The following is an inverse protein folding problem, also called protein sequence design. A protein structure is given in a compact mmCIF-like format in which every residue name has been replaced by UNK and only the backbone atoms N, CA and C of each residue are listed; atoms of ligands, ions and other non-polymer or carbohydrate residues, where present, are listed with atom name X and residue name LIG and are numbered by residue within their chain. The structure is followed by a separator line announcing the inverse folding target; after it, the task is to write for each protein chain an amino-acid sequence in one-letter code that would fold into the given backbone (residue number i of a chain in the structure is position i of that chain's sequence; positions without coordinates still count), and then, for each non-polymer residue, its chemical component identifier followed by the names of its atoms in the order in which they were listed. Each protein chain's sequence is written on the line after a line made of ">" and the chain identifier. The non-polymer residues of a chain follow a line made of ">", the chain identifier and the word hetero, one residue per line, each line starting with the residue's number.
data_IF_251477037225
#
_entry.id   IF_251477037225
#
_cell.length_a   1.000
_cell.length_b   1.000
_cell.length_c   1.000
_cell.angle_alpha   90.00
_cell.angle_beta   90.00
_cell.angle_gamma   90.00
#
_symmetry.space_group_name_H-M   'P 1'
#
loop_
_entity.id
_entity.type
_entity.pdbx_description
1 polymer ?
#
# COMPACT_ATOMS: atom_id res chain seq x y z
N UNK A 1 -12.72 -8.19 4.03
CA UNK A 1 -12.05 -7.58 3.38
C UNK A 1 -13.22 -7.20 2.20
N UNK A 2 -12.77 -6.09 1.77
CA UNK A 2 -13.23 -6.17 0.21
C UNK A 2 -12.28 -6.56 -0.82
N UNK A 3 -12.83 -7.49 -1.32
CA UNK A 3 -11.81 -8.09 -2.76
C UNK A 3 -11.35 -7.34 -3.66
N UNK A 4 -9.98 -6.94 -3.90
CA UNK A 4 -9.78 -6.25 -5.41
C UNK A 4 -10.21 -6.97 -6.17
N UNK A 5 -10.68 -5.97 -7.22
CA UNK A 5 -11.30 -6.21 -8.57
C UNK A 5 -10.75 -5.67 -9.51
N UNK A 6 -9.46 -5.93 -10.19
CA UNK A 6 -8.62 -5.00 -11.23
C UNK A 6 -9.92 -4.18 -12.05
N UNK A 7 -10.84 -4.18 -12.57
CA UNK A 7 -11.20 -2.86 -13.68
C UNK A 7 -12.60 -2.48 -12.79
N UNK A 8 -13.55 -2.61 -11.50
CA UNK A 8 -14.05 -2.22 -10.73
C UNK A 8 -13.11 -1.16 -10.03
N UNK A 9 -11.99 -1.26 -9.63
CA UNK A 9 -11.23 -0.45 -8.65
C UNK A 9 -10.02 0.03 -9.32
N UNK A 10 -10.06 -0.09 -10.45
CA UNK A 10 -8.76 0.97 -10.98
C UNK A 10 -8.43 2.09 -10.90
N UNK A 11 -10.07 3.00 -11.21
CA UNK A 11 -10.13 4.30 -10.96
C UNK A 11 -10.16 5.25 -9.24
N UNK A 12 -10.32 3.82 -8.64
CA UNK A 12 -9.97 4.02 -6.72
C UNK A 12 -8.51 4.34 -6.50
N UNK A 13 -7.84 3.01 -7.06
CA UNK A 13 -6.54 3.01 -6.88
C UNK A 13 -5.66 3.73 -8.47
N UNK A 14 -6.08 4.36 -9.05
CA UNK A 14 -5.10 5.71 -9.94
C UNK A 14 -5.51 6.68 -9.49
N UNK A 15 -5.74 7.17 -8.67
CA UNK A 15 -6.20 8.47 -8.07
C UNK A 15 -4.99 8.93 -7.06
N UNK A 16 -4.79 10.08 -7.17
CA UNK A 16 -3.43 10.44 -6.59
C UNK A 16 -4.04 11.05 -4.60
N UNK A 17 -5.56 11.46 -4.98
CA UNK A 17 -5.62 12.05 -3.61
C UNK A 17 -6.51 10.85 -2.66
N UNK A 18 -6.58 9.55 -3.19
CA UNK A 18 -6.65 8.59 -2.23
C UNK A 18 -5.32 8.89 -0.79
N UNK A 19 -5.98 8.17 0.01
CA UNK A 19 -5.42 7.96 1.21
C UNK A 19 -4.83 6.22 1.35
N UNK A 20 -3.29 6.25 0.99
CA UNK A 20 -3.16 5.14 1.03
C UNK A 20 -1.59 4.98 2.15
N UNK A 21 -1.54 3.83 2.94
CA UNK A 21 -0.80 3.80 4.11
C UNK A 21 -0.45 1.77 3.97
N UNK A 22 0.88 2.11 3.81
CA UNK A 22 2.16 1.33 3.70
C UNK A 22 2.64 0.64 5.47
N UNK A 23 2.17 -0.17 5.92
CA UNK A 23 3.04 -0.54 7.50
C UNK A 23 3.53 -1.62 7.42
N UNK A 24 4.93 -1.73 7.97
CA UNK A 24 6.12 -2.73 8.07
C UNK A 24 6.56 -2.53 9.28
N UNK A 25 7.32 -3.57 9.80
CA UNK A 25 7.82 -3.61 10.90
C UNK A 25 10.02 -2.93 11.17
N UNK A 26 9.80 -1.94 11.71
CA UNK A 26 11.33 -1.40 11.65
C UNK A 26 12.35 -2.43 12.35
N UNK A 27 13.45 -1.83 12.61
CA UNK A 27 14.58 -2.79 13.06
C UNK A 27 14.43 -2.96 14.42
N UNK A 28 13.46 -2.74 15.21
CA UNK A 28 13.29 -3.01 16.76
C UNK A 28 12.28 -3.71 16.71
N UNK A 29 11.61 -4.19 15.74
CA UNK A 29 10.38 -4.74 15.29
C UNK A 29 9.03 -4.02 16.26
N UNK A 30 9.09 -2.35 15.82
CA UNK A 30 8.11 -1.65 15.95
C UNK A 30 7.26 -1.33 14.71
N UNK A 31 6.09 -0.88 15.03
CA UNK A 31 5.14 -0.55 13.72
C UNK A 31 5.84 0.72 12.97
N UNK A 32 5.69 0.80 11.61
CA UNK A 32 6.54 2.12 10.90
C UNK A 32 5.49 2.14 9.93
N UNK A 33 4.74 3.07 9.96
CA UNK A 33 3.46 3.48 8.96
C UNK A 33 4.01 4.50 8.02
N UNK A 34 3.70 4.59 6.51
CA UNK A 34 4.03 5.73 5.79
C UNK A 34 3.09 5.67 5.03
N UNK A 35 2.04 6.89 4.19
CA UNK A 35 1.80 7.59 3.45
C UNK A 35 2.12 7.16 2.57
N UNK A 36 1.83 6.17 1.34
CA UNK A 36 2.45 5.80 -0.09
C UNK A 36 1.17 6.37 -1.34
N UNK A 37 1.15 7.44 -1.47
CA UNK A 37 -0.37 7.94 -2.58
C UNK A 37 0.00 7.05 -4.01
N UNK A 38 1.41 6.70 -3.99
CA UNK A 38 2.07 5.84 -5.29
C UNK A 38 1.35 4.39 -5.28
N UNK A 39 1.13 3.83 -4.26
CA UNK A 39 0.37 2.53 -4.19
C UNK A 39 -0.85 2.41 -4.74
N UNK A 40 -0.66 1.01 -5.68
CA UNK A 40 -1.07 0.69 -6.64
C UNK A 40 -1.62 -0.71 -6.49
N UNK A 41 -2.87 -1.45 -7.56
CA UNK A 41 -2.77 -2.62 -7.56
C UNK A 41 -2.13 -2.90 -9.04
N UNK A 42 -1.64 -4.28 -9.30
CA UNK A 42 -1.27 -4.62 -10.58
C UNK A 42 -1.96 -5.77 -10.46
N UNK A 43 -3.24 -6.17 -10.99
CA UNK A 43 -4.75 -7.70 -10.87
C UNK A 43 -4.91 -7.13 -9.53
N UNK A 44 -5.42 -8.80 -9.43
CA UNK A 44 -6.08 -8.59 -8.02
C UNK A 44 -5.36 -8.89 -7.34
N UNK A 45 -3.89 -9.88 -6.99
CA UNK A 45 -3.22 -10.29 -5.91
C UNK A 45 -1.89 -9.68 -5.63
N UNK A 46 -1.42 -8.44 -6.67
CA UNK A 46 0.21 -7.80 -6.80
C UNK A 46 -0.49 -6.37 -6.25
N UNK A 47 0.42 -5.79 -5.67
CA UNK A 47 0.91 -4.27 -5.74
C UNK A 47 1.78 -3.75 -6.01
N UNK A 48 1.71 -2.66 -6.39
CA UNK A 48 2.88 -1.94 -6.79
C UNK A 48 3.34 -0.53 -5.73
N UNK A 49 4.74 -0.01 -5.98
CA UNK A 49 4.13 1.17 -5.33
C UNK A 49 5.56 2.03 -6.17
N UNK A 50 5.16 3.59 -5.91
CA UNK A 50 6.54 4.24 -6.71
C UNK A 50 8.08 4.52 -6.05
N UNK A 51 8.96 4.73 -5.95
CA UNK A 51 10.17 4.80 -5.67
C UNK A 51 10.91 6.14 -5.87
N UNK A 52 9.38 7.91 -6.47
CA UNK A 52 10.08 8.83 -6.26
C UNK A 52 10.44 9.30 -4.88
N UNK A 53 10.19 8.89 -3.82
CA UNK A 53 10.45 9.87 -2.50
C UNK A 53 10.65 8.46 -1.56
N UNK A 54 12.22 7.96 -1.44
CA UNK A 54 12.99 7.11 -0.66
C UNK A 54 12.84 7.72 0.68
N UNK A 55 12.11 7.07 1.67
CA UNK A 55 12.12 7.16 3.61
C UNK A 55 12.54 5.64 3.72
N UNK A 56 12.65 5.84 5.04
CA UNK A 56 13.22 4.84 6.07
C UNK A 56 12.51 3.54 5.46
N UNK A 57 10.93 3.47 5.35
CA UNK A 57 10.08 2.72 5.02
C UNK A 57 10.62 1.83 3.46
N UNK A 58 10.99 2.34 2.97
CA UNK A 58 11.91 1.37 0.86
C UNK A 58 12.75 0.78 1.87
N UNK A 59 14.00 1.25 2.54
CA UNK A 59 14.91 0.08 3.09
C UNK A 59 14.03 -1.26 4.06
N UNK A 60 13.23 -0.85 4.48
CA UNK A 60 12.46 -1.75 5.94
C UNK A 60 11.90 -2.48 4.86
N UNK A 61 10.95 -2.47 3.82
CA UNK A 61 9.98 -3.48 2.88
C UNK A 61 11.30 -4.81 1.82
N UNK A 62 12.20 -4.39 2.13
CA UNK A 62 13.41 -5.02 1.84
C UNK A 62 14.62 -5.95 2.44
N UNK A 63 14.58 -5.51 3.89
CA UNK A 63 15.16 -5.55 4.49
C UNK A 63 13.93 -7.18 5.65
N UNK A 64 12.62 -6.11 5.73
CA UNK A 64 11.45 -6.88 6.76
C UNK A 64 10.20 -7.14 5.54
N UNK A 65 9.96 -7.62 4.62
CA UNK A 65 8.72 -7.81 3.76
C UNK A 65 7.52 -7.77 4.24
N UNK A 66 7.34 -8.55 5.70
CA UNK A 66 6.24 -8.46 5.75
C UNK A 66 5.66 -6.84 5.78
N UNK A 67 4.42 -6.79 5.22
CA UNK A 67 4.17 -5.24 5.25
C UNK A 67 2.09 -5.80 5.15
N UNK A 68 1.52 -4.26 5.60
CA UNK A 68 0.24 -4.49 5.48
C UNK A 68 -0.02 -2.76 4.96
N UNK A 69 -1.21 -3.24 3.73
CA UNK A 69 -1.66 -2.06 3.39
C UNK A 69 -3.60 -1.51 3.78
N UNK A 70 -3.60 0.06 3.87
CA UNK A 70 -4.68 0.45 3.46
C UNK A 70 -5.00 1.35 2.34
N UNK A 71 -5.68 1.00 1.64
CA UNK A 71 -6.36 1.94 0.35
C UNK A 71 -7.99 2.59 1.15
N UNK A 72 -7.71 4.23 1.28
CA UNK A 72 -8.96 4.73 0.78
C UNK A 72 -9.67 5.50 0.37
N UNK A 73 -10.35 5.08 -0.53
CA UNK A 73 -10.99 6.67 -1.90
C UNK A 73 -11.49 7.63 -1.43
N UNK A 74 -11.67 8.61 -2.24
CA UNK A 74 -13.23 9.79 -2.24
C UNK A 74 -13.70 9.17 -2.11
N UNK A 75 -14.47 8.06 -2.21
CA UNK A 75 -15.88 7.94 -1.99
C UNK A 75 -16.39 6.82 -0.70
N UNK A 76 -14.84 6.69 0.04
CA UNK A 76 -14.91 6.61 1.53
C UNK A 76 -15.18 4.71 0.91
N UNK A 77 -14.68 4.32 0.23
CA UNK A 77 -14.36 2.85 -0.15
C UNK A 77 -12.66 2.17 0.51
N UNK A 78 -13.00 1.16 1.14
CA UNK A 78 -11.72 0.87 1.26
C UNK A 78 -11.18 -0.49 1.22
N UNK A 79 -9.75 -0.68 1.26
CA UNK A 79 -8.96 -1.58 0.92
C UNK A 79 -8.20 -1.99 2.16
N UNK A 80 -7.76 -3.51 2.58
CA UNK A 80 -7.08 -3.58 3.10
C UNK A 80 -5.96 -5.01 2.83
N UNK A 81 -5.41 -5.67 3.48
CA UNK A 81 -4.79 -6.54 3.37
C UNK A 81 -3.19 -6.60 3.61
N UNK A 82 -2.79 -7.99 3.61
CA UNK A 82 -1.20 -8.01 3.80
C UNK A 82 -0.26 -8.29 2.57
N UNK A 83 0.88 -7.71 2.74
CA UNK A 83 1.53 -8.32 1.31
C UNK A 83 3.03 -8.73 1.66
N UNK A 84 3.95 -9.13 1.05
CA UNK A 84 5.44 -9.55 0.95
C UNK A 84 6.20 -9.07 -0.13
N UNK A 85 7.08 -8.08 0.14
CA UNK A 85 7.80 -7.12 -1.00
C UNK A 85 9.78 -8.44 -0.99
#
# INVERSE_FOLDING_TARGET
>A
MKKINLERDAGDFASPYKVALVACHDEVDDVHISLLSSLMNRGEDEMTLGEFIKGQSKSLFHEKPQSAFLIMSLSQEFWTGTMDF
#
